data_IF_885075540017
#
_entry.id   IF_885075540017
#
_cell.length_a   1.000
_cell.length_b   1.000
_cell.length_c   1.000
_cell.angle_alpha   90.00
_cell.angle_beta   90.00
_cell.angle_gamma   90.00
#
_symmetry.space_group_name_H-M   'P 1'
#
loop_
_entity.id
_entity.type
_entity.pdbx_description
1 polymer ?
#
# COMPACT_ATOMS: atom_id res chain seq x y z
N UNK A 1 -14.81 1.03 -3.82
CA UNK A 1 -13.87 0.67 -2.86
C UNK A 1 -13.83 1.10 -1.53
N UNK A 2 -13.60 0.52 -0.45
CA UNK A 2 -13.49 1.25 1.05
C UNK A 2 -12.27 1.69 1.51
N UNK A 3 -12.00 2.83 1.97
CA UNK A 3 -10.51 3.16 2.41
C UNK A 3 -10.95 2.82 3.92
N UNK A 4 -10.15 2.50 4.24
CA UNK A 4 -9.94 2.08 6.33
C UNK A 4 -8.93 2.58 6.70
N UNK A 5 -8.84 2.99 8.24
CA UNK A 5 -7.88 4.01 8.79
C UNK A 5 -8.17 2.78 9.91
N UNK A 6 -6.94 2.56 10.49
CA UNK A 6 -6.74 1.91 12.08
C UNK A 6 -5.78 2.54 12.61
N UNK A 7 -5.89 2.85 13.70
CA UNK A 7 -4.78 2.86 15.00
C UNK A 7 -4.32 1.98 15.69
N UNK A 8 -2.97 1.96 15.35
CA UNK A 8 -2.01 0.92 15.69
C UNK A 8 -1.39 1.07 17.44
N UNK A 9 -1.74 0.72 18.12
CA UNK A 9 -0.24 0.82 19.53
C UNK A 9 0.62 -0.05 19.40
N UNK A 10 1.30 0.17 19.40
CA UNK A 10 3.21 -0.23 18.67
C UNK A 10 3.24 -0.63 20.37
N UNK A 11 3.08 -0.67 21.30
CA UNK A 11 3.59 -1.49 22.90
C UNK A 11 2.51 -2.68 23.14
N UNK A 12 1.84 -3.14 22.06
CA UNK A 12 1.14 -4.21 22.23
C UNK A 12 2.01 -5.19 21.36
N UNK A 13 2.06 -6.62 21.71
CA UNK A 13 2.91 -7.24 21.66
C UNK A 13 2.66 -7.66 20.07
N UNK A 14 0.88 -8.03 19.52
CA UNK A 14 0.93 -8.49 18.36
C UNK A 14 1.00 -7.18 17.50
N UNK A 15 1.12 -5.96 17.96
CA UNK A 15 1.22 -4.81 16.93
C UNK A 15 2.45 -4.88 16.02
N UNK A 16 3.45 -5.33 17.51
CA UNK A 16 4.96 -5.20 16.93
C UNK A 16 4.85 -6.37 16.23
N UNK A 17 4.24 -7.23 16.20
CA UNK A 17 4.95 -8.33 15.19
C UNK A 17 3.96 -8.35 13.53
N UNK A 18 3.09 -7.60 13.70
CA UNK A 18 2.58 -6.39 12.68
C UNK A 18 3.48 -6.04 11.91
N UNK A 19 4.17 -5.13 12.51
CA UNK A 19 4.76 -3.84 12.13
C UNK A 19 6.38 -4.20 11.92
N UNK A 20 6.52 -5.73 12.16
CA UNK A 20 8.25 -6.20 12.20
C UNK A 20 7.71 -6.85 11.29
N UNK A 21 7.13 -7.34 10.67
CA UNK A 21 7.06 -7.99 9.34
C UNK A 21 6.26 -8.26 8.22
N UNK A 22 6.23 -6.89 7.31
CA UNK A 22 5.53 -6.87 5.91
C UNK A 22 4.31 -8.60 5.79
N UNK A 23 5.14 -9.38 5.77
CA UNK A 23 4.62 -10.68 5.61
C UNK A 23 3.66 -10.84 6.12
N UNK A 24 3.19 -10.58 7.54
CA UNK A 24 2.12 -11.58 8.50
C UNK A 24 1.21 -10.30 8.48
N UNK A 25 1.81 -8.36 8.34
CA UNK A 25 0.50 -7.40 8.19
C UNK A 25 0.13 -7.71 6.72
N UNK A 26 0.63 -8.44 5.82
CA UNK A 26 0.10 -8.62 4.64
C UNK A 26 -1.50 -9.55 4.68
N UNK A 27 -0.71 -10.72 5.42
CA UNK A 27 -1.71 -12.25 5.50
C UNK A 27 -2.82 -11.25 6.58
N UNK A 28 -2.63 -10.77 7.57
CA UNK A 28 -3.81 -10.26 8.61
C UNK A 28 -4.71 -9.21 7.88
N UNK A 29 -4.51 -8.17 6.99
CA UNK A 29 -5.05 -7.38 6.03
C UNK A 29 -5.63 -8.49 5.51
N UNK A 30 -5.17 -9.11 4.38
CA UNK A 30 -5.96 -10.11 3.57
C UNK A 30 -7.17 -10.61 3.94
N UNK A 31 -6.66 -11.24 5.47
CA UNK A 31 -8.19 -11.95 6.21
C UNK A 31 -9.24 -10.55 6.46
N UNK A 32 -8.84 -9.81 7.15
CA UNK A 32 -9.85 -8.68 7.27
C UNK A 32 -10.70 -8.45 5.79
N UNK A 33 -9.49 -8.22 4.84
CA UNK A 33 -10.66 -8.17 3.31
C UNK A 33 -11.42 -9.32 3.29
N UNK A 34 -11.98 -10.30 3.77
CA UNK A 34 -12.41 -11.37 3.24
C UNK A 34 -11.35 -12.11 2.17
N UNK A 35 -9.99 -11.97 1.53
CA UNK A 35 -9.01 -12.55 0.43
C UNK A 35 -8.64 -13.56 1.87
N UNK A 36 -9.18 -14.78 1.23
CA UNK A 36 -8.63 -16.07 2.12
C UNK A 36 -7.84 -16.25 1.11
N UNK A 37 -7.40 -16.50 0.21
CA UNK A 37 -5.92 -17.36 -0.40
C UNK A 37 -6.00 -15.78 -2.19
N UNK A 38 -4.40 -15.94 -2.03
CA UNK A 38 -3.54 -15.17 -2.51
C UNK A 38 -3.65 -15.59 -4.06
N UNK A 39 -5.25 -15.76 -4.95
CA UNK A 39 -5.01 -15.43 -6.41
C UNK A 39 -5.60 -14.33 -7.04
N UNK A 40 -3.91 -13.80 -7.96
CA UNK A 40 -4.72 -12.81 -8.82
C UNK A 40 -6.25 -13.03 -9.40
N UNK A 41 -6.99 -13.08 -9.11
CA UNK A 41 -8.59 -13.08 -9.73
C UNK A 41 -8.24 -11.51 -10.63
N UNK A 42 -8.29 -12.61 -11.80
CA UNK A 42 -8.23 -11.56 -13.33
C UNK A 42 -9.46 -10.85 -13.67
N UNK A 43 -10.60 -11.20 -12.66
CA UNK A 43 -11.85 -10.47 -12.93
C UNK A 43 -12.44 -9.37 -12.75
N UNK A 44 -10.88 -7.85 -12.65
CA UNK A 44 -11.07 -7.12 -12.30
C UNK A 44 -11.29 -6.30 -10.71
N UNK A 45 -11.44 -7.40 -9.96
CA UNK A 45 -11.62 -7.09 -8.72
C UNK A 45 -10.89 -6.39 -8.06
N UNK A 46 -10.70 -5.12 -7.49
CA UNK A 46 -9.55 -4.47 -6.84
C UNK A 46 -8.27 -5.21 -6.28
N UNK A 47 -7.13 -4.88 -6.02
CA UNK A 47 -6.64 -5.31 -5.49
C UNK A 47 -6.57 -4.78 -3.67
N UNK A 48 -6.55 -5.92 -3.45
CA UNK A 48 -6.45 -5.17 -1.58
C UNK A 48 -4.78 -4.11 -1.34
N UNK A 49 -4.80 -2.83 -1.07
CA UNK A 49 -3.99 -2.56 -0.99
C UNK A 49 -3.63 -2.47 0.57
N UNK A 50 -2.56 -1.98 1.49
CA UNK A 50 -2.26 -1.12 2.54
C UNK A 50 -0.82 -0.51 2.76
N UNK A 51 -0.66 0.18 3.57
CA UNK A 51 0.26 1.11 4.16
C UNK A 51 0.11 1.58 5.90
N UNK A 52 1.31 1.46 5.91
CA UNK A 52 1.41 1.88 7.76
C UNK A 52 2.30 3.31 7.77
N UNK A 53 1.51 4.51 8.34
CA UNK A 53 2.53 5.64 8.18
C UNK A 53 2.70 5.40 9.93
N UNK A 54 3.93 5.98 10.09
CA UNK A 54 4.15 6.13 11.12
C UNK A 54 4.52 7.69 11.69
N UNK A 55 4.05 7.81 12.65
CA UNK A 55 3.59 9.51 13.37
C UNK A 55 4.52 9.33 14.81
N UNK A 56 5.10 10.95 15.04
CA UNK A 56 5.49 10.58 16.18
C UNK A 56 4.87 10.41 17.32
N UNK A 57 3.49 10.48 16.93
CA UNK A 57 2.28 10.20 18.05
C UNK A 57 1.92 8.96 17.89
N UNK A 58 1.49 8.77 16.63
CA UNK A 58 0.19 7.71 16.30
C UNK A 58 1.15 6.78 15.04
N UNK A 59 0.60 5.62 14.63
CA UNK A 59 0.68 4.70 13.57
C UNK A 59 -0.26 4.34 13.41
N UNK A 60 -0.54 4.57 12.22
CA UNK A 60 -2.04 4.81 11.62
C UNK A 60 -1.86 3.33 10.49
N UNK A 61 -2.53 2.27 10.01
CA UNK A 61 -2.70 1.16 9.41
C UNK A 61 -3.80 2.01 7.72
N UNK A 62 -3.54 2.39 6.93
CA UNK A 62 -4.52 2.28 5.46
C UNK A 62 -4.98 1.18 5.37
N UNK A 63 -6.06 0.77 4.70
CA UNK A 63 -6.07 -0.42 4.29
C UNK A 63 -7.37 0.30 2.88
N UNK A 64 -6.98 -0.38 1.81
CA UNK A 64 -7.82 0.27 0.30
C UNK A 64 -8.32 -1.20 -0.02
N UNK A 65 -9.78 -1.66 -0.08
CA UNK A 65 -10.06 -3.19 -0.07
C UNK A 65 -11.41 -2.60 -0.90
N UNK A 66 -11.84 -3.65 -2.05
CA UNK A 66 -12.73 -3.64 -2.96
C UNK A 66 -14.38 -3.92 -2.07
N UNK A 67 -14.76 -4.42 -1.23
CA UNK A 67 -15.39 -4.50 -0.18
C UNK A 67 -15.31 -3.92 1.37
N UNK A 68 -16.19 -4.21 1.92
CA UNK A 68 -15.97 -3.46 3.44
C UNK A 68 -15.39 -4.45 4.14
N UNK A 69 -14.10 -4.20 4.59
CA UNK A 69 -12.89 -4.89 5.23
C UNK A 69 -14.00 -4.84 6.71
N UNK A 70 -13.71 -6.28 7.19
CA UNK A 70 -13.75 -6.82 8.56
C UNK A 70 -12.46 -6.58 9.66
N UNK A 71 -12.28 -5.67 10.30
CA UNK A 71 -11.03 -5.30 10.90
C UNK A 71 -10.99 -5.02 12.50
N UNK A 72 -12.00 -5.97 12.90
CA UNK A 72 -12.24 -6.47 14.38
C UNK A 72 -11.60 -7.12 14.74
N UNK A 73 -10.68 -7.84 14.41
CA UNK A 73 -9.56 -8.97 14.57
C UNK A 73 -7.90 -8.17 14.83
N UNK A 74 -7.80 -6.97 13.77
CA UNK A 74 -7.06 -5.93 13.78
C UNK A 74 -7.38 -4.79 15.04
N UNK A 75 -8.15 -4.79 15.46
CA UNK A 75 -8.00 -3.42 16.62
C UNK A 75 -8.29 -4.07 17.44
N UNK A 76 -8.84 -5.48 17.81
CA UNK A 76 -8.62 -6.31 19.12
C UNK A 76 -7.37 -6.40 19.50
N UNK A 77 -6.79 -7.14 18.44
CA UNK A 77 -4.96 -7.59 18.25
C UNK A 77 -4.14 -6.50 18.60
N UNK A 78 -4.23 -5.71 17.76
CA UNK A 78 -3.26 -4.48 17.40
C UNK A 78 -3.72 -2.98 17.63
N UNK A 79 -5.33 -2.92 17.83
CA UNK A 79 -5.57 -1.36 17.96
C UNK A 79 -4.91 -0.79 18.95
N UNK A 80 -5.21 0.53 19.12
CA UNK A 80 -5.13 1.53 20.10
C UNK A 80 -6.36 1.49 20.57
N UNK A 81 -6.49 1.35 22.59
CA UNK A 81 -7.48 1.32 23.50
C UNK A 81 -8.55 2.50 23.00
N UNK A 82 -9.63 1.65 22.71
CA UNK A 82 -10.98 2.65 22.56
C UNK A 82 -10.87 3.51 21.21
N UNK A 83 -10.20 3.10 20.47
CA UNK A 83 -9.99 3.63 19.49
C UNK A 83 -10.16 3.06 17.87
N UNK A 84 -12.02 2.80 17.46
CA UNK A 84 -12.04 1.63 16.49
C UNK A 84 -11.81 2.37 14.97
N UNK A 85 -11.78 1.17 14.32
CA UNK A 85 -11.19 1.04 12.86
C UNK A 85 -12.67 1.97 12.23
N UNK A 86 -12.11 3.23 11.14
CA UNK A 86 -12.77 4.34 10.34
C UNK A 86 -12.96 3.43 9.23
N UNK A 87 -13.95 3.19 8.46
CA UNK A 87 -13.99 3.30 7.30
C UNK A 87 -14.97 3.84 6.60
N UNK A 88 -14.62 4.25 5.04
CA UNK A 88 -15.07 5.59 3.94
C UNK A 88 -15.63 4.55 2.88
N UNK A 89 -16.85 4.93 2.30
CA UNK A 89 -16.54 4.36 0.58
C UNK A 89 -15.66 5.40 -0.29
N UNK A 90 -14.70 4.94 -0.36
CA UNK A 90 -13.83 6.06 -1.73
C UNK A 90 -13.99 5.76 -2.75
N UNK A 91 -15.63 4.97 -3.36
CA UNK A 91 -15.62 5.35 -4.97
C UNK A 91 -15.82 6.62 -5.23
N UNK A 92 -17.20 7.60 -4.57
CA UNK A 92 -16.53 9.43 -4.98
C UNK A 92 -15.52 9.79 -5.05
N UNK A 93 -14.69 9.44 -4.32
CA UNK A 93 -13.33 10.33 -4.59
C UNK A 93 -12.65 9.98 -5.44
N UNK A 94 -12.87 8.66 -6.33
CA UNK A 94 -11.73 8.09 -7.18
C UNK A 94 -13.03 8.36 -8.44
N UNK A 95 -14.11 8.49 -8.47
CA UNK A 95 -15.03 9.27 -9.83
C UNK A 95 -14.76 10.67 -9.82
N UNK A 96 -14.03 11.37 -9.08
CA UNK A 96 -13.59 12.66 -8.99
C UNK A 96 -12.24 12.99 -9.82
N UNK A 97 -11.49 11.89 -10.04
CA UNK A 97 -10.29 11.88 -10.68
C UNK A 97 -9.94 12.12 -12.05
N UNK A 98 -9.91 13.12 -12.81
CA UNK A 98 -9.90 12.94 -14.40
C UNK A 98 -8.29 13.55 -15.06
N UNK A 99 -8.64 13.11 -15.78
CA UNK A 99 -6.97 13.95 -16.61
C UNK A 99 -7.01 15.45 -16.27
N UNK A 100 -5.49 15.80 -16.20
CA UNK A 100 -5.32 17.06 -16.35
C UNK A 100 -5.30 17.69 -14.97
N UNK A 101 -5.87 17.19 -14.13
CA UNK A 101 -6.21 17.25 -12.57
C UNK A 101 -4.56 17.45 -11.85
N UNK A 102 -4.26 18.35 -11.14
CA UNK A 102 -2.74 18.28 -10.25
C UNK A 102 -3.09 17.94 -8.78
N UNK A 103 -2.39 16.57 -8.29
CA UNK A 103 -2.72 16.36 -7.02
C UNK A 103 -1.15 16.59 -6.29
N UNK A 104 -1.39 17.13 -5.26
CA UNK A 104 -0.09 16.57 -4.48
C UNK A 104 -0.03 15.15 -3.94
N UNK A 105 0.95 14.45 -3.95
CA UNK A 105 0.89 13.12 -2.91
C UNK A 105 2.38 12.56 -2.75
N UNK A 106 2.32 11.83 -1.31
CA UNK A 106 3.41 11.29 -1.08
C UNK A 106 3.73 9.95 -1.45
N UNK A 107 4.63 9.51 -2.26
CA UNK A 107 5.16 8.37 -2.34
C UNK A 107 6.29 7.29 -1.08
N UNK A 108 5.90 6.77 -0.68
CA UNK A 108 7.39 5.69 -0.21
C UNK A 108 7.46 4.91 -1.54
N UNK A 109 8.59 4.24 -2.30
CA UNK A 109 9.01 3.83 -3.52
C UNK A 109 10.31 3.36 -3.33
N UNK A 110 10.29 1.99 -3.52
CA UNK A 110 11.51 1.27 -3.81
C UNK A 110 11.73 1.40 -5.27
N UNK A 111 13.16 2.18 -6.27
CA UNK A 111 12.76 1.79 -7.56
C UNK A 111 13.30 1.49 -8.05
N UNK A 112 13.06 0.49 -8.89
CA UNK A 112 13.67 -0.69 -9.47
C UNK A 112 13.84 -0.90 -11.36
N UNK A 113 14.98 -1.31 -11.91
CA UNK A 113 14.77 -0.87 -13.33
C UNK A 113 14.93 -2.78 -13.81
N UNK A 114 14.46 -2.78 -15.26
CA UNK A 114 14.62 -4.03 -15.62
C UNK A 114 15.93 -3.44 -17.16
N UNK A 115 16.88 -4.54 -16.60
CA UNK A 115 18.06 -4.77 -17.69
C UNK A 115 17.46 -5.81 -18.59
N UNK A 116 17.72 -5.42 -19.74
CA UNK A 116 17.73 -6.47 -20.85
C UNK A 116 18.60 -7.90 -20.73
N UNK A 117 17.78 -9.15 -21.22
CA UNK A 117 19.04 -10.32 -21.21
C UNK A 117 19.38 -10.48 -22.26
N UNK A 118 18.74 -9.83 -23.44
CA UNK A 118 19.00 -10.25 -24.84
C UNK A 118 17.58 -10.72 -25.60
N UNK A 119 17.59 -10.70 -26.97
CA UNK A 119 16.03 -11.33 -27.72
C UNK A 119 15.47 -12.60 -27.30
N UNK A 120 13.82 -12.22 -26.96
CA UNK A 120 13.41 -13.16 -26.00
C UNK A 120 13.17 -13.55 -25.04
N UNK A 121 14.26 -13.08 -24.25
CA UNK A 121 14.30 -13.08 -22.57
C UNK A 121 13.47 -12.10 -21.84
N UNK A 122 13.14 -12.63 -20.81
CA UNK A 122 12.56 -12.00 -20.14
C UNK A 122 13.97 -11.22 -19.49
N UNK A 123 13.56 -10.11 -19.18
CA UNK A 123 14.54 -8.62 -18.22
C UNK A 123 14.83 -9.21 -16.82
N UNK A 124 16.04 -9.22 -16.43
CA UNK A 124 16.32 -9.30 -14.71
C UNK A 124 16.01 -7.75 -14.10
N UNK A 125 15.09 -7.70 -12.69
CA UNK A 125 14.55 -6.42 -12.53
C UNK A 125 16.11 -6.65 -11.10
N UNK A 126 16.17 -5.59 -10.78
CA UNK A 126 17.36 -5.09 -10.50
C UNK A 126 16.81 -3.61 -9.71
N UNK A 127 17.12 -3.23 -8.20
CA UNK A 127 16.97 -2.42 -7.07
C UNK A 127 17.98 -1.52 -7.30
N UNK A 128 17.86 0.04 -7.10
CA UNK A 128 18.70 0.74 -7.09
C UNK A 128 19.05 0.40 -5.45
N UNK A 129 20.88 1.01 -5.01
CA UNK A 129 21.50 0.47 -4.15
C UNK A 129 21.48 1.60 -3.51
N UNK A 130 21.90 3.14 -4.14
CA UNK A 130 22.30 4.15 -3.58
C UNK A 130 21.12 5.32 -3.49
N UNK A 131 20.69 5.89 -2.84
CA UNK A 131 19.72 7.12 -2.36
C UNK A 131 20.22 7.84 -3.64
N UNK A 132 21.18 8.22 -4.64
CA UNK A 132 21.65 8.69 -5.94
C UNK A 132 20.61 8.44 -6.70
N UNK A 133 21.16 7.07 -7.26
CA UNK A 133 20.46 6.45 -8.04
C UNK A 133 19.10 6.30 -8.05
N UNK A 134 18.80 6.18 -6.99
CA UNK A 134 16.75 6.28 -6.81
C UNK A 134 16.24 7.88 -7.20
N UNK A 135 17.25 8.96 -6.40
CA UNK A 135 16.63 10.34 -6.86
C UNK A 135 17.02 10.10 -8.99
N UNK A 136 18.38 10.19 -9.31
CA UNK A 136 18.44 10.00 -10.49
C UNK A 136 17.11 9.38 -11.52
N UNK A 137 16.62 8.27 -11.56
CA UNK A 137 15.67 7.35 -11.74
C UNK A 137 14.39 8.02 -11.40
N UNK A 138 14.33 8.46 -10.51
CA UNK A 138 12.79 9.34 -10.31
C UNK A 138 12.75 11.08 -11.57
N UNK A 139 13.78 11.36 -11.70
CA UNK A 139 14.01 12.69 -12.71
C UNK A 139 13.75 12.08 -13.62
N UNK A 140 14.65 11.38 -14.18
CA UNK A 140 14.11 10.70 -15.90
C UNK A 140 13.00 10.23 -16.36
N UNK A 141 12.53 9.71 -15.28
CA UNK A 141 10.64 9.52 -15.79
C UNK A 141 9.78 10.25 -15.89
N UNK A 142 9.90 11.70 -15.10
CA UNK A 142 9.37 12.73 -14.99
C UNK A 142 9.48 13.62 -16.50
N UNK A 143 11.02 13.37 -16.91
CA UNK A 143 11.46 13.95 -18.00
C UNK A 143 10.94 13.18 -19.38
N UNK A 144 10.73 11.96 -19.23
CA UNK A 144 10.42 11.36 -20.41
C UNK A 144 8.96 11.46 -20.77
N UNK A 145 7.93 11.61 -19.26
CA UNK A 145 6.59 12.20 -19.81
C UNK A 145 6.00 13.42 -19.94
N UNK A 146 7.13 14.25 -19.75
CA UNK A 146 6.90 15.51 -20.46
C UNK A 146 7.07 16.04 -22.51
N UNK A 147 6.86 14.90 -22.79
CA UNK A 147 7.49 14.67 -24.56
C UNK A 147 6.55 13.86 -25.10
N UNK A 148 5.97 13.35 -24.62
CA UNK A 148 4.85 12.69 -25.50
C UNK A 148 3.32 13.62 -25.36
#
# INVERSE_FOLDING_TARGET
>A
MFLTKIELDPTRRLARKYLGSPQVMHAVVLGAAGDSGGGETDDGSGRVLWRVDRGAMTTLLYLLSPSEPDCSQIVTEAGAAGVPARTLDYSPFLERLDADQLWAFRLAANPSYSASRGPGMRGKRFGHVTVEQRCLAQTQRDRGRRRT
#
